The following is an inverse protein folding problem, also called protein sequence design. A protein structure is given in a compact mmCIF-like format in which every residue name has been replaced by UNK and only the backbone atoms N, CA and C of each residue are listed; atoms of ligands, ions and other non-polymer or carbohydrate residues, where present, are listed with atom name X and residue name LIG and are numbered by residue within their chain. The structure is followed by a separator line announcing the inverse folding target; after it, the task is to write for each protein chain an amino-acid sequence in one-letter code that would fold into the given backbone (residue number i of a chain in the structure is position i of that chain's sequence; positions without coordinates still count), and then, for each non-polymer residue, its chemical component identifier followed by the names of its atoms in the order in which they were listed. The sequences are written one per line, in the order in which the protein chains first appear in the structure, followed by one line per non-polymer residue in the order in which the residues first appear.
data_IF_853521002639
#
_entry.id   IF_853521002639
#
_cell.length_a   1.000
_cell.length_b   1.000
_cell.length_c   1.000
_cell.angle_alpha   90.00
_cell.angle_beta   90.00
_cell.angle_gamma   90.00
#
_symmetry.space_group_name_H-M   'P 1'
#
loop_
_entity.id
_entity.type
_entity.pdbx_description
1 polymer ?
#
# COMPACT_ATOMS: atom_id res chain seq x y z
N UNK A 1 20.76 9.16 7.29
CA UNK A 1 19.74 9.06 5.89
C UNK A 1 20.37 9.30 4.98
N UNK A 2 21.61 9.85 4.27
CA UNK A 2 22.02 9.72 3.00
C UNK A 2 22.84 8.22 2.94
N UNK A 3 23.32 7.67 3.83
CA UNK A 3 23.56 5.88 3.76
C UNK A 3 22.18 5.07 3.33
N UNK A 4 21.20 5.33 4.15
CA UNK A 4 20.39 4.34 3.89
C UNK A 4 19.35 5.19 2.11
N UNK A 5 19.73 6.17 1.86
CA UNK A 5 19.09 6.43 0.72
C UNK A 5 20.20 5.54 -0.18
N UNK A 6 20.98 5.53 0.11
CA UNK A 6 22.27 4.95 -0.91
C UNK A 6 22.09 3.37 -0.82
N UNK A 7 21.89 3.38 0.49
CA UNK A 7 21.30 1.24 0.40
C UNK A 7 20.26 0.78 -0.53
N UNK A 8 19.06 1.86 -0.18
CA UNK A 8 17.95 1.53 -1.00
C UNK A 8 18.12 1.57 -2.83
N UNK A 9 19.27 2.50 -2.66
CA UNK A 9 19.52 2.07 -3.93
C UNK A 9 20.46 0.72 -4.65
N UNK A 10 21.31 0.66 -3.81
CA UNK A 10 21.64 -0.96 -3.80
C UNK A 10 20.61 -1.63 -3.91
N UNK A 11 19.34 -1.96 -3.17
CA UNK A 11 18.71 -2.91 -3.28
C UNK A 11 18.04 -2.71 -4.37
N UNK A 12 17.78 -1.66 -5.12
CA UNK A 12 16.89 -1.45 -6.40
C UNK A 12 17.76 -1.93 -7.19
N UNK A 13 18.82 -1.52 -7.53
CA UNK A 13 19.90 -2.46 -8.43
C UNK A 13 20.03 -3.98 -8.51
N UNK A 14 20.35 -4.50 -7.56
CA UNK A 14 19.85 -5.85 -7.05
C UNK A 14 18.67 -6.79 -7.76
N UNK A 15 17.66 -5.80 -7.83
CA UNK A 15 16.23 -6.69 -8.08
C UNK A 15 16.43 -7.29 -9.83
N UNK A 16 15.93 -8.41 -9.82
CA UNK A 16 15.48 -8.78 -11.28
C UNK A 16 15.18 -7.51 -12.43
N UNK A 17 15.57 -7.53 -13.42
CA UNK A 17 15.12 -6.57 -14.36
C UNK A 17 13.29 -6.98 -14.59
N UNK A 18 12.11 -5.68 -14.37
CA UNK A 18 11.21 -5.58 -14.56
C UNK A 18 10.53 -6.00 -15.98
N UNK A 19 11.34 -5.51 -17.02
CA UNK A 19 10.86 -5.42 -18.51
C UNK A 19 11.02 -6.68 -19.41
N UNK A 20 10.23 -6.86 -20.16
CA UNK A 20 10.50 -7.73 -20.79
C UNK A 20 10.04 -9.53 -20.23
N UNK A 21 9.25 -10.04 -19.46
CA UNK A 21 8.99 -10.62 -18.40
C UNK A 21 7.30 -11.35 -19.39
N UNK A 22 7.72 -12.49 -19.53
CA UNK A 22 6.72 -13.06 -20.24
C UNK A 22 5.51 -13.99 -19.35
N UNK A 23 3.87 -12.64 -19.59
CA UNK A 23 3.04 -13.69 -18.57
C UNK A 23 2.48 -14.65 -19.33
N UNK A 24 2.10 -14.35 -20.87
CA UNK A 24 1.32 -15.70 -21.22
C UNK A 24 2.31 -15.65 -22.73
N UNK A 25 2.25 -17.19 -22.89
CA UNK A 25 2.75 -17.30 -24.22
C UNK A 25 2.49 -18.75 -24.63
N UNK A 26 1.65 -18.31 -25.80
CA UNK A 26 1.37 -19.54 -26.52
C UNK A 26 0.88 -19.78 -28.41
N UNK A 27 1.00 -20.78 -28.80
CA UNK A 27 1.18 -20.64 -30.20
C UNK A 27 -0.04 -21.36 -31.15
N UNK A 28 -1.05 -20.80 -31.84
CA UNK A 28 -2.30 -21.31 -32.41
C UNK A 28 -2.13 -22.16 -33.20
N UNK A 29 -3.11 -22.98 -33.34
CA UNK A 29 -2.74 -23.78 -34.69
C UNK A 29 -2.31 -23.69 -35.89
N UNK A 30 -2.76 -22.34 -36.27
CA UNK A 30 -2.22 -22.48 -37.49
C UNK A 30 -0.47 -21.41 -37.52
N UNK A 31 0.04 -22.19 -36.60
CA UNK A 31 1.44 -21.32 -36.32
C UNK A 31 1.71 -20.27 -35.89
N UNK A 32 0.18 -19.21 -35.70
CA UNK A 32 0.67 -18.11 -35.52
C UNK A 32 1.42 -18.03 -33.41
N UNK A 33 2.44 -17.34 -33.31
CA UNK A 33 3.16 -17.38 -32.03
C UNK A 33 2.73 -16.09 -31.35
N UNK A 34 2.02 -16.33 -30.28
CA UNK A 34 1.58 -14.73 -29.52
C UNK A 34 2.45 -14.68 -28.10
N UNK A 35 2.78 -13.62 -27.49
CA UNK A 35 3.06 -13.80 -26.16
C UNK A 35 2.94 -12.38 -26.29
N UNK A 36 2.70 -12.31 -24.38
CA UNK A 36 2.41 -11.16 -23.60
C UNK A 36 3.58 -10.75 -22.82
N UNK A 37 3.77 -9.74 -22.94
CA UNK A 37 5.55 -9.30 -21.82
C UNK A 37 4.95 -8.18 -21.11
N UNK A 38 5.80 -7.77 -20.33
CA UNK A 38 5.50 -6.51 -19.32
C UNK A 38 6.67 -5.85 -19.77
N UNK A 39 6.06 -4.39 -20.27
CA UNK A 39 6.57 -3.23 -20.98
C UNK A 39 6.70 -1.63 -19.73
N UNK A 40 7.60 -1.14 -19.55
CA UNK A 40 7.38 0.17 -18.82
C UNK A 40 6.25 0.89 -19.41
N UNK A 41 5.42 1.64 -18.24
CA UNK A 41 4.41 2.45 -18.77
C UNK A 41 4.75 3.36 -19.59
N UNK A 42 6.14 4.04 -19.82
CA UNK A 42 6.71 5.68 -20.06
C UNK A 42 7.17 6.36 -19.27
N UNK A 43 6.02 7.49 -18.79
CA UNK A 43 6.24 8.85 -18.13
C UNK A 43 5.60 8.81 -17.21
N UNK A 44 6.39 8.19 -15.71
CA UNK A 44 5.47 8.47 -14.56
C UNK A 44 5.99 10.19 -13.94
N UNK A 45 4.77 10.56 -13.76
CA UNK A 45 4.80 11.95 -12.43
C UNK A 45 4.81 11.67 -11.07
N UNK A 46 5.75 11.76 -10.16
CA UNK A 46 5.32 11.63 -8.67
C UNK A 46 5.45 12.79 -8.32
N UNK A 47 4.35 13.61 -7.32
CA UNK A 47 4.10 14.31 -6.84
C UNK A 47 3.97 14.28 -5.06
N UNK A 48 4.68 14.53 -4.44
CA UNK A 48 5.25 14.87 -2.77
C UNK A 48 5.48 15.86 -2.10
N UNK A 49 5.49 15.50 -0.90
CA UNK A 49 5.52 16.53 0.21
C UNK A 49 7.24 16.69 0.85
N UNK A 50 7.48 17.16 1.99
CA UNK A 50 8.79 17.26 2.36
C UNK A 50 9.55 16.10 2.86
N UNK A 51 9.65 15.27 1.82
CA UNK A 51 10.30 13.81 1.83
C UNK A 51 11.31 13.42 0.90
N UNK A 52 12.42 14.77 1.22
CA UNK A 52 13.83 14.21 0.21
C UNK A 52 13.92 13.21 -0.03
N UNK A 53 14.04 11.89 0.35
CA UNK A 53 14.15 10.70 0.37
C UNK A 53 13.80 10.07 -0.46
N UNK A 54 12.85 10.68 -1.19
CA UNK A 54 11.36 9.78 -2.32
C UNK A 54 11.87 10.72 -3.37
N UNK A 55 13.02 11.34 -3.43
CA UNK A 55 13.94 11.92 -4.57
C UNK A 55 14.69 10.73 -5.27
N UNK A 56 15.39 10.20 -4.63
CA UNK A 56 16.32 9.52 -4.36
C UNK A 56 15.35 7.72 -4.81
N UNK A 57 14.34 7.25 -3.88
CA UNK A 57 13.92 5.82 -4.23
C UNK A 57 13.11 6.19 -4.81
N UNK A 58 12.06 6.59 -5.44
CA UNK A 58 11.31 6.60 -6.45
C UNK A 58 11.71 6.73 -7.53
N UNK A 59 12.85 7.77 -7.76
CA UNK A 59 13.72 7.79 -9.10
C UNK A 59 14.45 6.53 -9.05
N UNK A 60 14.69 5.51 -8.49
CA UNK A 60 15.76 4.40 -8.80
C UNK A 60 14.62 3.52 -9.04
N UNK A 61 13.15 3.62 -8.71
CA UNK A 61 12.60 2.13 -9.09
C UNK A 61 11.83 2.21 -9.81
N UNK A 62 11.63 3.50 -10.67
CA UNK A 62 11.13 3.90 -11.92
C UNK A 62 12.02 3.84 -12.99
N UNK A 63 13.03 4.33 -12.85
CA UNK A 63 14.28 4.34 -13.63
C UNK A 63 14.74 2.87 -13.91
N UNK A 64 14.75 1.89 -13.02
CA UNK A 64 14.89 0.15 -13.01
C UNK A 64 13.56 -0.01 -13.71
N UNK A 65 12.44 0.51 -13.54
CA UNK A 65 11.39 -0.31 -14.29
C UNK A 65 11.24 0.24 -15.96
N UNK A 66 12.42 0.85 -16.27
CA UNK A 66 12.11 1.21 -17.48
C UNK A 66 11.50 2.52 -17.83
N UNK A 67 11.39 3.23 -16.87
CA UNK A 67 10.21 4.53 -16.72
C UNK A 67 11.00 5.69 -16.67
N UNK A 68 10.94 6.68 -17.49
CA UNK A 68 11.04 8.01 -17.15
C UNK A 68 10.07 8.69 -16.22
N UNK A 69 10.69 9.53 -15.67
CA UNK A 69 10.24 9.94 -14.04
C UNK A 69 10.60 11.62 -14.02
N UNK A 70 9.08 12.04 -13.89
CA UNK A 70 9.38 13.42 -13.39
C UNK A 70 9.05 13.95 -11.96
N UNK A 71 9.78 14.65 -11.02
CA UNK A 71 9.66 14.72 -9.38
C UNK A 71 9.24 15.83 -9.57
N UNK A 72 8.19 16.24 -8.74
CA UNK A 72 7.44 17.21 -7.93
C UNK A 72 7.43 17.28 -6.49
N UNK A 73 8.40 17.81 -5.98
CA UNK A 73 8.56 17.90 -4.61
C UNK A 73 7.76 18.90 -3.73
N UNK A 74 7.40 19.05 -2.36
CA UNK A 74 6.95 19.94 -1.96
C UNK A 74 8.27 21.29 -1.33
N UNK A 75 7.71 22.40 -1.37
CA UNK A 75 8.56 23.74 -1.59
C UNK A 75 9.52 23.76 -0.12
N UNK A 76 8.91 22.97 0.86
CA UNK A 76 10.05 22.95 2.08
C UNK A 76 11.53 22.58 2.12
N UNK A 77 11.39 21.21 0.69
CA UNK A 77 12.53 20.16 0.44
C UNK A 77 12.97 20.71 -0.93
N UNK A 78 12.94 21.87 -1.54
CA UNK A 78 12.79 22.40 -3.04
C UNK A 78 14.56 22.35 -2.81
N UNK A 79 15.59 22.83 -1.95
CA UNK A 79 17.03 23.11 -2.25
C UNK A 79 17.75 21.49 -1.85
N UNK A 80 17.06 20.78 -1.24
CA UNK A 80 17.70 19.55 -1.04
C UNK A 80 16.93 18.35 -1.99
N UNK A 81 16.08 18.52 -2.81
CA UNK A 81 15.25 17.66 -4.21
C UNK A 81 15.91 18.13 -5.24
N UNK A 82 16.51 19.63 -5.75
CA UNK A 82 17.19 19.87 -6.50
C UNK A 82 18.98 19.42 -6.86
N UNK A 83 19.31 19.26 -5.30
CA UNK A 83 20.47 18.87 -4.97
C UNK A 83 20.85 17.21 -5.31
N UNK A 84 19.46 16.60 -4.97
CA UNK A 84 19.65 15.36 -5.19
C UNK A 84 19.13 14.34 -6.87
N UNK A 85 18.05 15.19 -7.23
CA UNK A 85 18.39 15.52 -8.79
C UNK A 85 19.48 15.78 -9.70
N UNK A 86 20.27 16.43 -9.47
CA UNK A 86 21.34 17.06 -9.56
C UNK A 86 22.27 15.53 -10.15
N UNK A 87 22.61 15.38 -8.61
CA UNK A 87 23.49 13.72 -8.48
C UNK A 87 22.93 12.37 -9.46
N UNK A 88 21.58 12.48 -9.80
CA UNK A 88 21.20 11.67 -10.64
C UNK A 88 21.65 11.92 -12.06
N UNK A 89 21.49 13.17 -12.14
CA UNK A 89 22.04 13.87 -14.01
C UNK A 89 22.95 13.63 -14.05
N UNK A 90 24.28 14.22 -12.97
CA UNK A 90 25.53 13.77 -13.01
C UNK A 90 26.13 12.02 -13.07
N UNK A 91 25.41 11.31 -12.48
CA UNK A 91 25.12 9.84 -12.90
C UNK A 91 24.93 9.22 -14.15
N UNK A 92 23.61 9.30 -14.55
CA UNK A 92 23.02 8.94 -16.03
C UNK A 92 24.06 9.84 -17.40
N UNK A 93 24.67 11.02 -17.05
CA UNK A 93 25.25 11.68 -18.11
C UNK A 93 26.73 10.57 -18.16
N UNK A 94 27.21 10.34 -17.34
CA UNK A 94 28.73 9.40 -16.29
C UNK A 94 28.08 8.18 -17.26
N UNK A 95 27.19 7.31 -17.30
CA UNK A 95 26.46 6.01 -17.81
C UNK A 95 26.06 6.21 -19.86
N UNK A 96 26.56 7.25 -20.16
CA UNK A 96 25.47 7.97 -21.72
C UNK A 96 24.34 7.85 -21.35
N UNK A 97 24.05 7.49 -20.70
CA UNK A 97 22.02 8.03 -20.83
C UNK A 97 21.59 9.27 -21.02
N UNK A 98 20.33 9.39 -21.22
CA UNK A 98 19.92 10.67 -21.52
C UNK A 98 19.35 11.37 -20.09
N UNK A 99 19.96 12.43 -20.08
CA UNK A 99 20.09 13.11 -18.73
C UNK A 99 18.38 13.59 -17.62
N UNK A 100 17.74 13.45 -19.30
CA UNK A 100 16.16 14.10 -18.90
C UNK A 100 15.33 12.67 -18.44
N UNK A 101 15.77 11.46 -18.27
CA UNK A 101 15.31 10.07 -17.67
C UNK A 101 14.54 10.98 -16.82
N UNK A 102 15.51 11.52 -15.39
CA UNK A 102 14.79 11.92 -14.06
C UNK A 102 15.02 13.32 -14.12
N UNK A 103 13.74 13.17 -14.08
CA UNK A 103 13.65 15.32 -13.54
C UNK A 103 12.98 15.52 -12.35
N UNK A 104 13.82 16.68 -12.13
CA UNK A 104 13.02 17.39 -10.64
C UNK A 104 12.27 18.68 -11.47
N UNK A 105 11.13 18.92 -11.18
CA UNK A 105 10.41 19.64 -12.08
C UNK A 105 9.99 21.17 -10.82
N UNK A 106 10.79 22.20 -10.78
CA UNK A 106 10.42 23.35 -9.69
C UNK A 106 10.12 24.17 -10.39
N UNK A 107 8.25 23.75 -10.20
CA UNK A 107 6.92 24.26 -10.43
C UNK A 107 6.07 25.29 -9.46
N UNK A 108 5.38 26.06 -9.44
CA UNK A 108 4.69 26.22 -8.23
C UNK A 108 3.36 25.46 -8.17
N UNK A 109 2.48 25.66 -7.54
CA UNK A 109 1.07 25.04 -7.14
C UNK A 109 0.78 24.88 -8.78
N UNK A 110 0.34 26.34 -9.07
CA UNK A 110 -0.83 26.57 -9.86
C UNK A 110 -0.09 25.96 -11.67
N UNK A 111 1.62 26.28 -11.65
CA UNK A 111 2.02 26.00 -12.71
C UNK A 111 1.97 23.77 -12.33
N UNK A 112 1.72 23.34 -11.32
CA UNK A 112 1.52 21.87 -10.84
C UNK A 112 0.47 21.90 -11.64
N UNK A 113 -0.76 22.01 -11.23
CA UNK A 113 -2.31 21.99 -11.35
C UNK A 113 -1.91 21.89 -13.25
N UNK A 114 -1.60 23.05 -13.68
CA UNK A 114 -1.98 23.25 -15.56
C UNK A 114 -1.23 21.91 -16.14
N UNK A 115 -0.12 21.73 -15.56
CA UNK A 115 0.64 20.81 -16.13
C UNK A 115 -0.21 19.43 -16.32
N UNK A 116 -0.65 19.08 -14.82
CA UNK A 116 -1.50 17.73 -14.63
C UNK A 116 -3.07 17.50 -15.35
N UNK A 117 -2.93 19.07 -15.33
CA UNK A 117 -4.20 19.48 -15.83
C UNK A 117 -4.68 18.70 -18.25
N UNK A 118 -3.48 19.56 -18.27
CA UNK A 118 -3.36 19.37 -19.51
C UNK A 118 -2.34 18.86 -19.79
N UNK A 119 -1.69 17.36 -19.16
CA UNK A 119 -1.24 16.60 -19.59
C UNK A 119 0.57 17.17 -20.61
N UNK A 120 0.77 18.05 -20.20
CA UNK A 120 1.53 18.98 -21.38
C UNK A 120 3.06 18.34 -21.76
N UNK A 121 3.07 17.43 -20.68
CA UNK A 121 4.41 16.36 -20.33
C UNK A 121 4.22 15.41 -20.74
N UNK A 122 3.60 14.51 -21.62
CA UNK A 122 2.60 12.94 -21.69
C UNK A 122 2.58 11.65 -20.88
N UNK A 123 2.55 12.58 -19.55
CA UNK A 123 2.65 11.63 -18.29
C UNK A 123 1.58 10.43 -18.66
N UNK A 124 1.81 9.21 -18.39
CA UNK A 124 1.38 8.60 -18.38
C UNK A 124 0.72 7.32 -17.65
N UNK A 125 1.36 8.43 -16.32
CA UNK A 125 1.18 7.51 -14.52
C UNK A 125 1.30 8.84 -13.85
N UNK A 126 0.33 9.35 -13.01
CA UNK A 126 0.46 9.94 -11.57
C UNK A 126 0.53 9.31 -10.11
N UNK A 127 1.74 9.10 -9.33
CA UNK A 127 1.89 8.74 -8.05
C UNK A 127 2.09 10.11 -7.04
N UNK A 128 0.64 10.18 -6.22
CA UNK A 128 0.40 11.02 -4.96
C UNK A 128 1.07 10.53 -3.79
N UNK A 129 2.04 11.09 -3.47
CA UNK A 129 2.71 10.57 -1.99
C UNK A 129 2.74 11.74 -0.94
N UNK A 130 1.69 11.68 -0.06
CA UNK A 130 1.55 13.13 0.68
C UNK A 130 0.17 12.62 1.49
N UNK A 131 -0.66 13.82 2.31
CA UNK A 131 -1.71 13.27 3.22
C UNK A 131 -2.89 13.09 2.15
N UNK A 132 -4.27 13.04 2.56
CA UNK A 132 -5.63 13.50 1.79
C UNK A 132 -5.91 14.36 1.05
N UNK A 133 -5.32 15.47 1.78
CA UNK A 133 -5.21 16.94 0.72
C UNK A 133 -4.54 16.85 -0.46
N UNK A 134 -3.27 16.27 -0.83
CA UNK A 134 -2.82 16.39 -1.75
C UNK A 134 -3.50 15.19 -2.55
N UNK A 135 -3.78 14.03 -2.36
CA UNK A 135 -4.34 13.20 -3.34
C UNK A 135 -5.62 13.75 -3.73
N UNK A 136 -6.17 14.37 -3.05
CA UNK A 136 -7.57 15.27 -3.42
C UNK A 136 -7.53 16.02 -4.48
N UNK A 137 -6.51 17.00 -4.00
CA UNK A 137 -5.80 18.10 -5.32
C UNK A 137 -5.76 16.93 -6.07
N UNK A 138 -4.87 16.25 -6.56
CA UNK A 138 -4.14 15.31 -7.45
C UNK A 138 -5.41 14.88 -8.44
N UNK A 139 -6.40 14.32 -7.92
CA UNK A 139 -7.77 13.58 -7.94
C UNK A 139 -8.38 14.18 -8.78
N UNK A 140 -8.61 15.54 -8.50
CA UNK A 140 -9.55 16.74 -8.89
C UNK A 140 -9.27 17.62 -9.85
N UNK A 141 -7.63 17.50 -10.56
CA UNK A 141 -7.57 18.30 -11.37
C UNK A 141 -6.65 17.19 -12.42
N UNK A 142 -7.13 15.94 -12.68
CA UNK A 142 -5.89 14.92 -13.76
C UNK A 142 -7.31 14.46 -14.27
N UNK A 143 -7.13 13.87 -15.68
CA UNK A 143 -7.36 12.91 -16.14
C UNK A 143 -6.16 11.67 -16.16
N UNK A 144 -5.32 11.95 -16.36
CA UNK A 144 -3.73 10.99 -16.43
C UNK A 144 -4.56 9.80 -15.04
N UNK A 145 -4.39 8.39 -15.55
CA UNK A 145 -4.25 7.61 -14.28
C UNK A 145 -3.49 7.81 -12.90
N UNK A 146 -4.16 7.14 -12.04
CA UNK A 146 -3.34 7.53 -10.39
C UNK A 146 -3.26 6.06 -9.77
N UNK A 147 -1.95 6.18 -9.48
CA UNK A 147 -1.92 4.61 -8.30
C UNK A 147 -1.42 5.57 -7.37
N UNK A 148 -2.42 4.95 -6.47
CA UNK A 148 -2.64 5.85 -4.54
C UNK A 148 -2.54 4.61 -3.83
N UNK A 149 -1.74 5.38 -2.69
CA UNK A 149 -1.62 4.89 -1.11
C UNK A 149 -3.07 4.73 -0.57
N UNK A 150 -3.66 3.59 -0.60
CA UNK A 150 -4.98 3.92 0.32
C UNK A 150 -5.10 4.18 1.84
N UNK A 151 -5.95 4.68 2.54
CA UNK A 151 -6.23 4.65 4.09
C UNK A 151 -5.73 3.56 4.89
N UNK A 152 -4.96 3.90 5.99
CA UNK A 152 -4.56 2.94 6.79
C UNK A 152 -5.49 2.64 8.19
N UNK A 153 -6.58 2.43 7.74
CA UNK A 153 -7.94 1.86 8.30
C UNK A 153 -7.76 0.62 8.37
N UNK A 154 -6.91 -0.24 9.63
CA UNK A 154 -6.84 -1.87 9.13
C UNK A 154 -7.02 -2.12 10.33
N UNK A 155 -7.98 -3.29 10.18
CA UNK A 155 -8.80 -4.29 10.78
C UNK A 155 -8.32 -5.76 11.21
N UNK A 156 -8.52 -6.67 12.32
CA UNK A 156 -7.99 -7.84 13.00
C UNK A 156 -9.56 -8.71 13.02
N UNK A 157 -10.11 -9.24 12.93
CA UNK A 157 -11.05 -10.38 13.51
C UNK A 157 -10.58 -11.81 14.11
N UNK A 158 -10.97 -11.64 15.44
CA UNK A 158 -10.59 -12.67 16.73
C UNK A 158 -11.35 -13.74 16.09
N UNK A 159 -11.58 -14.98 16.26
CA UNK A 159 -12.55 -15.56 15.94
C UNK A 159 -12.59 -16.69 16.99
N UNK A 160 -14.19 -17.40 17.06
CA UNK A 160 -14.24 -18.10 18.27
C UNK A 160 -13.49 -19.27 18.77
N UNK A 161 -12.74 -19.85 17.38
CA UNK A 161 -11.82 -21.27 17.53
C UNK A 161 -10.53 -20.22 17.47
N UNK A 162 -9.86 -18.92 18.23
CA UNK A 162 -8.64 -18.43 18.00
C UNK A 162 -7.84 -19.21 19.03
N UNK A 163 -6.34 -19.29 18.73
CA UNK A 163 -5.29 -18.67 19.85
C UNK A 163 -5.36 -17.96 20.31
N UNK A 164 -5.85 -17.38 21.76
CA UNK A 164 -6.32 -15.93 22.31
C UNK A 164 -4.60 -15.25 22.15
N UNK A 165 -4.00 -16.01 23.22
CA UNK A 165 -2.82 -15.79 23.42
C UNK A 165 -1.78 -14.97 21.84
N UNK A 166 -2.04 -15.96 20.76
CA UNK A 166 -1.87 -15.42 19.38
C UNK A 166 -2.28 -14.02 18.89
N UNK A 167 -3.70 -13.92 19.09
CA UNK A 167 -4.47 -12.72 19.17
C UNK A 167 -3.69 -11.26 19.59
N UNK A 168 -3.46 -11.78 21.26
CA UNK A 168 -2.70 -10.50 22.05
C UNK A 168 -1.46 -10.54 21.53
N UNK A 169 -0.30 -11.18 20.92
CA UNK A 169 0.88 -10.79 20.27
C UNK A 169 0.92 -10.28 18.54
N UNK A 170 -0.46 -10.85 18.09
CA UNK A 170 -0.55 -10.00 17.15
C UNK A 170 -1.20 -8.30 17.07
N UNK A 171 -2.04 -7.82 18.24
CA UNK A 171 -2.29 -7.11 18.46
C UNK A 171 -1.22 -5.93 18.81
N UNK A 172 -0.79 -6.30 19.64
CA UNK A 172 0.53 -5.75 19.79
C UNK A 172 1.02 -5.43 18.91
N UNK A 173 1.76 -6.45 18.38
CA UNK A 173 2.92 -6.42 17.02
C UNK A 173 2.19 -4.91 15.72
N UNK A 174 0.74 -5.32 15.73
CA UNK A 174 0.20 -4.71 14.96
C UNK A 174 0.14 -2.82 15.40
N UNK A 175 -0.11 -2.69 16.76
CA UNK A 175 0.04 -1.37 17.38
C UNK A 175 1.79 -0.90 17.66
N UNK A 176 2.66 -1.74 17.31
CA UNK A 176 4.07 -1.81 17.62
C UNK A 176 4.61 -0.42 17.24
N UNK A 177 3.99 -0.06 16.29
CA UNK A 177 4.45 1.68 15.21
C UNK A 177 3.33 2.20 14.64
N UNK A 178 2.78 3.30 15.51
CA UNK A 178 1.12 3.90 15.41
C UNK A 178 1.17 4.76 14.25
N UNK A 179 2.74 5.32 13.37
CA UNK A 179 2.72 6.53 12.46
C UNK A 179 2.34 5.65 11.36
N UNK A 180 2.34 4.37 11.08
CA UNK A 180 1.98 3.96 9.47
C UNK A 180 1.09 3.73 9.35
N UNK A 181 0.27 3.36 7.89
CA UNK A 181 -0.86 3.16 7.18
C UNK A 181 -1.09 1.48 7.59
N UNK A 182 -0.02 0.60 7.71
CA UNK A 182 -0.55 -0.40 8.03
C UNK A 182 -0.67 -1.06 9.78
N UNK A 183 -0.69 0.03 10.45
CA UNK A 183 -1.29 -0.08 11.56
C UNK A 183 -2.38 -0.67 11.94
N UNK A 184 -2.35 -1.29 13.03
CA UNK A 184 -3.94 -2.40 13.28
C UNK A 184 -4.60 -1.14 14.11
N UNK A 185 -5.78 -0.96 13.68
CA UNK A 185 -6.39 0.29 14.56
C UNK A 185 -7.94 -0.48 14.96
N UNK A 186 -8.61 -1.47 14.44
CA UNK A 186 -9.67 -2.07 15.01
C UNK A 186 -9.53 -3.66 15.38
N UNK A 187 -10.02 -4.03 16.28
CA UNK A 187 -10.14 -5.86 16.86
C UNK A 187 -11.84 -6.01 16.62
N UNK A 188 -12.21 -6.71 15.93
CA UNK A 188 -13.48 -7.92 16.23
C UNK A 188 -13.40 -8.48 16.81
N UNK A 189 -14.33 -8.96 17.45
CA UNK A 189 -13.92 -10.02 17.90
C UNK A 189 -15.55 -10.95 18.05
N UNK A 190 -15.54 -11.58 18.07
CA UNK A 190 -16.76 -13.16 17.40
C UNK A 190 -17.38 -13.24 19.20
N UNK A 191 -19.02 -12.56 19.19
CA UNK A 191 -19.64 -12.72 20.42
C UNK A 191 -19.62 -14.28 21.12
N UNK A 192 -19.49 -15.31 19.88
CA UNK A 192 -19.39 -16.67 20.81
C UNK A 192 -18.01 -16.90 21.04
N UNK A 193 -17.07 -16.29 21.30
CA UNK A 193 -15.83 -16.55 21.68
C UNK A 193 -15.76 -17.16 23.41
N UNK A 194 -15.20 -18.07 23.66
CA UNK A 194 -15.55 -18.92 25.04
C UNK A 194 -14.45 -17.57 26.16
N UNK A 195 -15.65 -17.51 26.97
CA UNK A 195 -15.02 -16.82 28.50
C UNK A 195 -14.39 -15.44 27.73
N UNK A 196 -15.51 -14.62 26.84
CA UNK A 196 -14.85 -13.02 25.98
C UNK A 196 -14.30 -12.10 27.22
N UNK A 197 -15.48 -12.20 28.60
CA UNK A 197 -14.78 -10.83 29.65
C UNK A 197 -13.43 -11.17 30.39
N UNK A 198 -13.13 -12.49 30.43
CA UNK A 198 -11.29 -12.49 30.79
C UNK A 198 -10.68 -12.47 29.88
N UNK A 199 -10.30 -12.65 28.53
CA UNK A 199 -10.01 -12.19 27.69
C UNK A 199 -9.53 -11.43 27.54
N UNK A 200 -10.81 -10.25 27.50
CA UNK A 200 -10.45 -9.14 27.22
C UNK A 200 -9.88 -8.17 28.30
N UNK A 201 -9.95 -8.99 29.53
CA UNK A 201 -9.08 -8.21 30.91
C UNK A 201 -7.64 -8.78 30.17
N UNK A 202 -7.26 -9.52 30.23
CA UNK A 202 -5.62 -9.90 29.86
C UNK A 202 -5.03 -8.82 28.24
N UNK A 203 -5.80 -9.03 27.37
CA UNK A 203 -6.14 -7.67 26.61
C UNK A 203 -5.78 -6.61 26.73
N UNK A 204 -6.54 -6.29 27.48
CA UNK A 204 -6.59 -4.95 28.40
C UNK A 204 -5.19 -4.47 28.93
N UNK A 205 -4.68 -5.66 29.84
CA UNK A 205 -3.68 -5.41 31.03
C UNK A 205 -2.71 -5.12 29.59
N UNK A 206 -2.11 -5.83 28.57
CA UNK A 206 -0.81 -5.77 27.18
C UNK A 206 -1.33 -4.80 27.22
N UNK A 207 -2.30 -3.87 26.75
CA UNK A 207 -2.43 -2.78 25.89
C UNK A 207 -2.11 -1.69 26.82
N UNK A 208 -2.56 -1.87 27.83
CA UNK A 208 -2.07 -0.99 28.87
C UNK A 208 -0.75 -0.68 29.35
N UNK A 209 0.00 -1.85 29.63
CA UNK A 209 1.07 -1.92 29.52
C UNK A 209 1.95 -1.06 28.69
N UNK A 210 2.10 -1.23 27.27
CA UNK A 210 1.93 -0.42 26.11
C UNK A 210 1.74 1.16 25.97
N UNK A 211 0.79 1.40 27.06
CA UNK A 211 0.36 2.76 26.79
C UNK A 211 -1.06 2.99 25.69
N UNK A 212 -1.00 1.93 25.38
CA UNK A 212 -2.64 1.92 24.34
C UNK A 212 -4.10 2.24 24.67
N UNK A 213 -4.65 3.28 24.67
CA UNK A 213 -5.53 3.38 25.16
C UNK A 213 -7.12 2.53 23.95
N UNK A 214 -7.62 2.24 24.91
CA UNK A 214 -8.63 1.60 24.28
C UNK A 214 -10.42 2.21 24.11
N UNK A 215 -10.62 2.16 23.37
CA UNK A 215 -12.54 2.45 23.51
C UNK A 215 -12.70 0.96 22.78
N UNK A 216 -14.10 0.87 23.11
CA UNK A 216 -14.75 0.21 22.61
C UNK A 216 -16.64 -0.02 22.09
N UNK A 217 -17.48 -0.30 21.72
CA UNK A 217 -18.66 -0.03 21.19
C UNK A 217 -19.70 -0.54 22.51
N UNK A 218 -20.83 -0.98 22.87
CA UNK A 218 -21.79 -0.89 23.77
C UNK A 218 -21.96 -2.08 24.20
N UNK A 219 -21.32 -3.15 23.35
CA UNK A 219 -21.34 -4.87 23.31
C UNK A 219 -20.17 -5.26 24.55
N UNK A 220 -18.85 -4.27 24.14
CA UNK A 220 -17.51 -4.74 24.60
C UNK A 220 -17.65 -3.98 26.02
N UNK A 221 -18.46 -3.03 25.76
CA UNK A 221 -18.34 -2.22 27.53
C UNK A 221 -19.07 -2.89 28.04
N UNK A 222 -20.42 -3.41 27.78
CA UNK A 222 -20.91 -4.54 28.66
C UNK A 222 -20.26 -5.39 29.14
N UNK A 223 -19.52 -5.95 28.08
CA UNK A 223 -18.58 -8.16 28.46
C UNK A 223 -17.58 -7.40 29.84
N UNK A 224 -17.25 -5.93 29.47
CA UNK A 224 -15.81 -5.76 30.24
C UNK A 224 -15.78 -3.79 30.58
N UNK A 225 -16.35 -3.88 31.61
CA UNK A 225 -16.63 -2.21 32.22
C UNK A 225 -15.20 -1.14 32.12
N UNK A 226 -14.38 -1.73 32.23
CA UNK A 226 -13.16 -0.99 32.24
C UNK A 226 -12.82 -0.35 31.11
N UNK A 227 -13.40 -1.07 29.86
CA UNK A 227 -13.18 -0.24 28.51
C UNK A 227 -14.47 0.57 28.45
N UNK A 228 -13.52 2.05 27.93
CA UNK A 228 -14.59 3.32 27.57
C UNK A 228 -15.19 3.18 26.19
N UNK A 229 -16.86 2.98 26.67
CA UNK A 229 -17.67 2.95 25.28
C UNK A 229 -17.71 4.35 24.71
N UNK A 230 -17.04 4.19 23.07
CA UNK A 230 -17.18 5.16 22.34
C UNK A 230 -18.42 4.80 21.51
N UNK A 231 -19.26 6.24 21.45
CA UNK A 231 -20.55 5.73 20.82
C UNK A 231 -20.84 6.70 19.27
N UNK A 232 -19.92 6.61 18.92
CA UNK A 232 -19.86 7.80 17.32
C UNK A 232 -19.39 6.71 16.88
N UNK A 233 -20.38 5.86 15.74
CA UNK A 233 -20.23 5.14 14.68
C UNK A 233 -19.14 5.13 13.65
N UNK A 234 -18.76 6.61 13.60
CA UNK A 234 -17.92 7.01 12.30
C UNK A 234 -16.71 6.61 13.14
N UNK A 235 -16.18 6.42 14.14
CA UNK A 235 -14.86 6.04 14.65
C UNK A 235 -14.50 4.30 13.87
N UNK A 236 -15.55 3.45 13.06
CA UNK A 236 -15.37 2.49 12.56
C UNK A 236 -14.17 2.99 11.15
N UNK A 237 -14.49 4.12 10.54
CA UNK A 237 -14.03 4.56 9.54
C UNK A 237 -12.91 5.33 9.53
N UNK A 238 -12.72 5.70 10.56
CA UNK A 238 -11.23 6.29 11.03
C UNK A 238 -9.90 5.73 11.38
N UNK A 239 -8.98 6.29 10.90
CA UNK A 239 -7.67 5.84 10.56
C UNK A 239 -6.96 6.72 12.07
N UNK A 240 -6.30 5.68 12.60
CA UNK A 240 -6.14 6.63 14.07
C UNK A 240 -5.05 7.46 13.89
N UNK A 241 -3.55 6.94 13.44
CA UNK A 241 -2.51 7.19 13.52
C UNK A 241 -1.56 7.33 14.92
N UNK A 242 -2.31 6.86 15.91
CA UNK A 242 -2.01 7.21 17.57
C UNK A 242 -2.08 5.85 18.20
N UNK A 243 -1.77 6.04 19.51
CA UNK A 243 -2.00 4.79 20.70
C UNK A 243 -3.34 4.07 20.96
N UNK A 244 -3.97 4.72 19.84
CA UNK A 244 -5.28 4.01 19.82
C UNK A 244 -5.82 2.84 19.52
N UNK A 245 -7.08 1.88 19.95
CA UNK A 245 -7.47 0.71 19.35
C UNK A 245 -8.74 1.18 19.61
N UNK A 246 -9.00 0.07 18.83
CA UNK A 246 -11.22 0.29 19.33
C UNK A 246 -11.38 -1.20 19.10
N UNK A 247 -12.08 -1.67 20.05
CA UNK A 247 -12.65 -2.70 20.14
C UNK A 247 -14.10 -3.21 19.77
N UNK A 248 -14.91 -3.89 19.01
CA UNK A 248 -15.89 -4.43 18.75
C UNK A 248 -16.16 -5.74 18.65
N UNK A 249 -17.69 -6.03 19.06
CA UNK A 249 -18.00 -7.62 18.64
C UNK A 249 -18.72 -7.80 16.96
N UNK A 250 -18.66 -8.81 16.51
CA UNK A 250 -19.03 -9.60 15.24
C UNK A 250 -19.65 -10.50 16.11
N UNK A 251 -21.17 -10.81 14.82
CA UNK A 251 -21.96 -12.25 15.45
C UNK A 251 -21.28 -13.19 14.83
N UNK A 252 -20.82 -13.09 13.72
CA UNK A 252 -19.86 -14.14 12.98
C UNK A 252 -19.25 -13.78 12.17
N UNK A 253 -18.14 -14.90 11.63
CA UNK A 253 -17.11 -14.45 10.16
C UNK A 253 -17.55 -13.49 9.09
N UNK A 254 -19.26 -13.34 8.79
CA UNK A 254 -19.54 -13.06 7.90
C UNK A 254 -19.74 -11.30 8.26
N UNK A 255 -20.44 -10.93 9.38
CA UNK A 255 -20.66 -9.92 10.05
C UNK A 255 -19.17 -9.16 10.29
N UNK A 256 -18.27 -10.22 10.45
CA UNK A 256 -16.96 -9.22 10.53
C UNK A 256 -16.26 -8.85 9.11
N UNK A 257 -16.74 -9.95 8.04
CA UNK A 257 -16.63 -9.38 6.41
C UNK A 257 -16.75 -8.48 6.39
N UNK A 258 -18.32 -8.20 6.56
CA UNK A 258 -19.35 -7.07 6.17
C UNK A 258 -18.59 -5.68 6.66
N UNK A 259 -18.35 -5.75 8.00
CA UNK A 259 -18.05 -4.77 9.05
C UNK A 259 -16.71 -4.29 8.42
N UNK A 260 -15.32 -5.20 7.64
CA UNK A 260 -14.38 -4.62 7.00
C UNK A 260 -14.54 -3.98 5.87
N UNK A 261 -15.02 -5.26 5.08
CA UNK A 261 -15.60 -4.70 3.57
C UNK A 261 -16.22 -3.20 3.63
N UNK A 262 -17.33 -2.60 4.35
CA UNK A 262 -17.62 -1.34 4.63
C UNK A 262 -17.11 -0.10 5.34
N UNK A 263 -16.03 -0.41 6.27
CA UNK A 263 -15.55 0.49 6.75
C UNK A 263 -13.59 0.50 6.98
N UNK A 264 -13.09 -0.34 6.67
CA UNK A 264 -11.49 -0.54 6.15
C UNK A 264 -11.19 0.44 5.24
N UNK A 265 -9.98 0.93 4.88
CA UNK A 265 -9.15 1.64 4.38
C UNK A 265 -8.96 0.97 2.73
N UNK A 266 -9.58 -0.69 3.13
CA UNK A 266 -8.67 -1.76 1.79
C UNK A 266 -7.55 -1.45 1.88
N UNK A 267 -6.76 -1.68 2.93
CA UNK A 267 -5.12 -1.59 3.09
C UNK A 267 -4.80 -2.81 3.77
N UNK A 268 -5.05 -3.42 4.76
CA UNK A 268 -5.28 -4.54 5.51
C UNK A 268 -5.90 -5.25 6.27
N UNK A 269 -6.23 -6.44 6.21
CA UNK A 269 -7.11 -6.88 7.64
C UNK A 269 -6.68 -8.44 7.48
N UNK A 270 -6.78 -9.09 8.79
CA UNK A 270 -6.38 -10.19 9.74
C UNK A 270 -7.49 -10.94 9.84
N UNK A 271 -7.18 -11.95 10.00
CA UNK A 271 -8.26 -12.84 10.89
C UNK A 271 -7.58 -13.58 11.65
N UNK A 272 -7.61 -14.33 13.27
CA UNK A 272 -6.88 -14.87 13.45
C UNK A 272 -7.87 -16.42 14.32
N UNK A 273 -7.70 -17.67 13.78
CA UNK A 273 -8.38 -18.72 14.13
C UNK A 273 -7.66 -19.74 13.63
N UNK A 274 -8.21 -20.99 14.29
CA UNK A 274 -7.48 -22.74 13.68
C UNK A 274 -8.43 -23.20 12.50
N UNK A 275 -9.18 -22.34 12.59
CA UNK A 275 -10.61 -23.17 11.36
C UNK A 275 -10.00 -22.67 9.79
N UNK A 276 -9.14 -23.56 9.20
CA UNK A 276 -8.70 -23.40 8.01
C UNK A 276 -9.40 -22.78 6.63
N UNK A 277 -10.62 -23.78 6.66
CA UNK A 277 -11.98 -23.19 5.78
C UNK A 277 -12.55 -21.48 6.52
N UNK A 278 -12.70 -21.33 7.65
CA UNK A 278 -13.17 -19.45 7.87
C UNK A 278 -11.83 -18.64 7.82
N UNK A 279 -10.64 -18.76 7.36
CA UNK A 279 -9.50 -18.37 7.31
C UNK A 279 -9.36 -18.38 5.51
N UNK A 280 -10.08 -19.20 4.77
CA UNK A 280 -9.81 -19.37 3.21
C UNK A 280 -10.94 -18.62 2.72
N UNK A 281 -12.44 -18.66 3.46
CA UNK A 281 -13.48 -17.62 3.52
C UNK A 281 -13.03 -16.27 4.10
N UNK A 282 -12.68 -16.07 4.61
CA UNK A 282 -12.24 -14.49 5.17
C UNK A 282 -11.63 -14.25 4.20
N UNK A 283 -10.69 -14.78 4.00
CA UNK A 283 -9.22 -14.07 2.98
C UNK A 283 -9.88 -13.98 1.45
N UNK A 284 -10.62 -14.84 1.17
CA UNK A 284 -11.41 -14.72 -0.42
C UNK A 284 -12.41 -13.82 -0.29
N UNK A 285 -13.09 -12.88 0.95
CA UNK A 285 -14.01 -12.53 0.76
C UNK A 285 -14.00 -10.69 1.25
N UNK A 286 -12.61 -10.60 2.07
CA UNK A 286 -12.15 -9.70 2.76
C UNK A 286 -11.67 -8.85 1.28
N UNK A 287 -12.15 -7.40 1.38
CA UNK A 287 -11.87 -6.69 0.11
C UNK A 287 -10.31 -5.48 0.39
N UNK A 288 -9.52 -5.99 0.63
CA UNK A 288 -8.32 -5.37 1.26
C UNK A 288 -7.12 -5.93 0.33
N UNK A 289 -6.17 -4.50 0.19
CA UNK A 289 -5.20 -5.02 -0.43
C UNK A 289 -4.42 -6.47 -0.04
N UNK A 290 -4.04 -6.49 1.36
CA UNK A 290 -3.87 -7.67 1.92
C UNK A 290 -4.41 -8.28 3.20
N UNK A 291 -4.68 -9.46 3.07
CA UNK A 291 -5.74 -10.35 4.12
C UNK A 291 -4.56 -11.33 4.47
N UNK A 292 -4.74 -11.36 6.26
CA UNK A 292 -3.59 -12.42 6.64
C UNK A 292 -4.70 -13.62 7.50
N UNK A 293 -4.02 -14.78 7.43
CA UNK A 293 -4.43 -15.28 8.46
C UNK A 293 -3.37 -15.55 9.58
N UNK A 294 -3.68 -15.29 11.15
CA UNK A 294 -2.44 -15.93 11.74
C UNK A 294 -1.62 -14.74 11.99
N UNK A 295 -1.23 -13.40 11.43
CA UNK A 295 -0.13 -12.81 11.12
C UNK A 295 -0.83 -11.16 10.98
N UNK A 296 0.09 -11.07 11.56
CA UNK A 296 0.07 -8.84 11.55
C UNK A 296 -0.25 -8.41 10.60
N UNK A 297 -0.52 -7.36 10.12
CA UNK A 297 -1.05 -6.25 9.44
C UNK A 297 0.97 -5.43 9.28
N UNK A 298 1.08 -5.31 10.32
CA UNK A 298 2.47 -4.78 10.17
C UNK A 298 3.35 -5.39 8.37
N UNK A 299 2.97 -6.88 8.64
CA UNK A 299 3.52 -7.32 7.04
C UNK A 299 3.44 -6.47 6.15
N UNK A 300 2.30 -5.75 5.98
CA UNK A 300 2.01 -4.93 4.37
C UNK A 300 3.46 -4.27 4.39
N UNK A 301 3.96 -4.27 3.66
CA UNK A 301 5.37 -3.60 3.56
C UNK A 301 6.15 -4.21 2.22
N UNK A 302 6.49 -3.28 1.55
CA UNK A 302 7.29 -4.16 0.26
C UNK A 302 9.20 -4.83 0.79
N UNK A 303 9.39 -4.56 1.87
CA UNK A 303 10.58 -5.04 2.29
C UNK A 303 10.26 -6.28 3.04
N UNK A 304 9.19 -6.85 3.55
CA UNK A 304 8.51 -7.75 4.58
C UNK A 304 8.00 -9.18 3.09
N UNK A 305 7.02 -8.61 2.15
CA UNK A 305 6.44 -8.98 1.03
C UNK A 305 7.98 -9.34 -0.23
N UNK A 306 9.03 -9.18 0.42
CA UNK A 306 10.26 -9.15 -1.03
C UNK A 306 10.18 -8.28 -2.05
N UNK A 307 9.54 -7.53 -1.99
CA UNK A 307 8.96 -6.30 -2.96
C UNK A 307 10.45 -5.98 -3.55
N UNK A 308 11.30 -5.65 -2.52
CA UNK A 308 12.45 -4.54 -2.17
C UNK A 308 11.93 -3.18 -1.73
N UNK A 309 12.43 -2.22 -2.30
CA UNK A 309 12.38 -0.73 -2.19
C UNK A 309 10.77 -0.73 -2.69
N UNK A 310 10.11 0.18 -2.08
CA UNK A 310 8.14 0.37 -2.04
C UNK A 310 7.86 1.92 -2.74
N UNK A 311 7.07 2.32 -3.43
CA UNK A 311 6.73 2.95 -3.84
C UNK A 311 6.15 3.43 -3.41
N UNK A 312 5.09 2.73 -3.00
CA UNK A 312 3.52 3.37 -2.79
C UNK A 312 2.65 1.41 -2.46
N UNK A 313 1.76 1.73 -1.90
CA UNK A 313 0.65 0.52 -1.10
C UNK A 313 -0.50 0.45 -1.82
N UNK A 314 -0.88 0.66 -2.93
CA UNK A 314 -2.23 0.36 -3.55
C UNK A 314 -3.33 -0.30 -2.86
N UNK A 315 -4.62 0.10 -2.98
CA UNK A 315 -5.58 -0.07 -2.44
C UNK A 315 -6.54 0.07 -3.24
N UNK A 316 -6.27 0.02 -4.52
CA UNK A 316 -7.11 0.54 -5.91
C UNK A 316 -6.97 -0.97 -6.50
N UNK A 317 -7.90 -1.53 -7.08
CA UNK A 317 -8.16 -2.99 -7.70
C UNK A 317 -7.54 -2.51 -9.18
N UNK A 318 -7.47 -1.68 -10.03
CA UNK A 318 -7.14 -1.64 -11.18
C UNK A 318 -5.34 -1.50 -10.91
N UNK A 319 -4.81 -2.25 -12.26
CA UNK A 319 -2.99 -2.94 -12.02
C UNK A 319 -2.79 -3.71 -10.89
N UNK A 320 -2.21 -3.00 -10.22
CA UNK A 320 -1.42 -3.82 -8.87
C UNK A 320 -1.85 -3.23 -7.89
N UNK A 321 -2.38 -4.14 -6.62
CA UNK A 321 -2.88 -3.95 -5.74
C UNK A 321 -1.77 -4.42 -4.36
N UNK A 322 -1.40 -4.06 -3.54
CA UNK A 322 -0.55 -3.91 -2.60
C UNK A 322 0.36 -3.21 -2.34
N UNK A 323 1.98 -3.94 -1.97
CA UNK A 323 3.42 -3.23 -2.05
C UNK A 323 3.32 -3.06 -3.51
N UNK A 324 4.24 -1.57 -3.73
CA UNK A 324 4.66 -1.59 -5.30
C UNK A 324 5.71 -1.41 -5.18
N UNK A 325 6.55 -2.40 -6.07
CA UNK A 325 7.95 -2.18 -6.01
C UNK A 325 8.46 -1.50 -7.73
N UNK A 326 9.42 -1.92 -7.99
CA UNK A 326 9.81 -1.55 -9.71
C UNK A 326 8.88 -3.02 -10.65
N UNK A 327 8.96 -3.95 -9.94
CA UNK A 327 8.16 -5.12 -10.43
C UNK A 327 6.58 -5.06 -11.02
N UNK A 328 5.94 -3.74 -10.51
CA UNK A 328 4.60 -3.23 -10.43
C UNK A 328 4.84 -2.02 -11.21
N UNK A 329 5.91 -1.20 -11.31
CA UNK A 329 5.84 -0.23 -12.49
C UNK A 329 6.09 -0.70 -13.52
N UNK A 330 5.44 -1.36 -14.44
CA UNK A 330 5.37 -1.95 -15.65
C UNK A 330 4.06 -2.12 -16.09
N UNK A 331 3.72 -1.78 -17.52
CA UNK A 331 2.39 -2.47 -18.13
C UNK A 331 2.97 -3.71 -18.95
N UNK A 332 1.42 -4.19 -19.75
CA UNK A 332 1.86 -5.36 -20.68
C UNK A 332 1.36 -5.38 -21.70
N UNK A 333 2.26 -6.13 -23.25
CA UNK A 333 1.28 -5.43 -24.15
C UNK A 333 1.96 -7.27 -25.16
N UNK A 334 1.38 -7.12 -26.40
CA UNK A 334 1.00 -8.62 -26.88
C UNK A 334 2.23 -8.42 -28.19
N UNK A 335 2.81 -9.21 -28.47
CA UNK A 335 3.78 -9.45 -29.31
C UNK A 335 3.46 -10.76 -30.05
N UNK A 336 3.33 -10.43 -31.22
CA UNK A 336 2.78 -11.37 -32.15
C UNK A 336 3.72 -11.58 -33.56
N UNK A 337 4.11 -13.24 -33.59
CA UNK A 337 4.70 -13.81 -34.62
C UNK A 337 4.34 -14.34 -35.34
N UNK A 338 4.38 -13.88 -36.95
CA UNK A 338 3.71 -14.25 -37.64
C UNK A 338 4.94 -14.69 -38.82
N UNK A 339 4.28 -15.27 -40.30
CA UNK A 339 4.85 -15.81 -41.60
C UNK A 339 4.24 -15.46 -42.26
N UNK A 340 3.49 -14.15 -42.43
CA UNK A 340 2.39 -13.86 -43.60
C UNK A 340 0.92 -14.32 -43.58
N UNK A 341 0.79 -14.42 -41.84
CA UNK A 341 -0.53 -14.80 -41.49
C UNK A 341 -1.58 -14.28 -42.05
N UNK A 342 -3.18 -14.47 -42.60
CA UNK A 342 -3.84 -13.42 -42.57
C UNK A 342 -4.70 -13.78 -42.14
N UNK A 343 -6.03 -13.31 -42.09
CA UNK A 343 -7.17 -13.42 -41.20
C UNK A 343 -8.40 -13.37 -42.41
N UNK A 344 -9.45 -14.69 -42.40
CA UNK A 344 -10.31 -14.69 -44.21
C UNK A 344 -11.25 -14.90 -43.26
#
# INVERSE_FOLDING_TARGET
KIASMAESLRQVAALPDPEGKVLYAFTREDGLRIENRTVPFGTILIIYESRPDVTIEAAATAFKAGNRILLKGGKEARHTNLQLAALWREALVEEHIDENYITYLDLSHDETQRLIRENSRHIDLIIPRGGEGLIRFVRENTSIPLLISGRGNNFLFADRDCDWRMVIDIVLNGKSRVSVCNALDKVLIDEQLPDISAKLATLMDALTEKGIHVTGDAAVHRLYPAITQETDAGVLSQEFLSPRLYIATASDTQDAIETINRYSGGHSAAIVTNRGEQADAFMQQVDCAAVYQNASTRFTDGGQFGVGAEIAISTQKLHFRGPLGAQELVTNKWFVYGNGHTRI
#
